data_IF_742012962517
#
_entry.id   IF_742012962517
#
_cell.length_a   1.000
_cell.length_b   1.000
_cell.length_c   1.000
_cell.angle_alpha   90.00
_cell.angle_beta   90.00
_cell.angle_gamma   90.00
#
_symmetry.space_group_name_H-M   'P 1'
#
loop_
_entity.id
_entity.type
_entity.pdbx_description
1 polymer ?
#
# COMPACT_ATOMS: atom_id res chain seq x y z
N UNK A 1 32.84 28.22 -30.14
CA UNK A 1 31.80 27.28 -30.93
C UNK A 1 30.71 26.91 -30.23
N UNK A 2 29.92 27.79 -31.41
CA UNK A 2 28.49 27.76 -30.60
C UNK A 2 27.68 26.03 -30.60
N UNK A 3 26.89 26.02 -29.46
CA UNK A 3 26.55 24.60 -29.71
C UNK A 3 24.87 25.21 -29.63
N UNK A 4 24.25 24.79 -31.14
CA UNK A 4 23.05 24.86 -31.29
C UNK A 4 22.34 24.05 -30.58
N UNK A 5 21.79 23.63 -29.27
CA UNK A 5 20.84 22.96 -28.84
C UNK A 5 19.35 22.90 -29.18
N UNK A 6 19.02 22.34 -30.14
CA UNK A 6 17.80 21.97 -30.78
C UNK A 6 16.27 22.42 -29.74
N UNK A 7 15.98 23.05 -29.53
CA UNK A 7 14.88 23.16 -28.62
C UNK A 7 14.14 21.63 -28.60
N UNK A 8 13.93 21.47 -26.95
CA UNK A 8 13.28 20.32 -26.65
C UNK A 8 12.16 20.42 -25.75
N UNK A 9 11.40 19.50 -26.54
CA UNK A 9 9.47 19.81 -25.66
C UNK A 9 9.67 18.06 -25.15
N UNK A 10 8.80 18.18 -24.33
CA UNK A 10 9.10 17.33 -23.10
C UNK A 10 7.14 17.22 -22.99
N UNK A 11 6.95 15.88 -23.30
CA UNK A 11 5.14 15.80 -22.59
C UNK A 11 5.23 14.14 -21.90
N UNK A 12 4.79 14.19 -20.70
CA UNK A 12 4.28 12.97 -19.52
C UNK A 12 3.34 12.33 -20.12
N UNK A 13 3.21 11.05 -19.45
CA UNK A 13 2.08 10.59 -19.65
C UNK A 13 2.02 9.55 -19.00
N UNK A 14 1.12 8.90 -18.48
CA UNK A 14 0.70 8.09 -17.22
C UNK A 14 -0.37 7.17 -18.10
N UNK A 15 -0.09 5.83 -17.65
CA UNK A 15 -1.15 4.98 -18.36
C UNK A 15 -1.23 5.18 -20.40
N UNK A 16 -0.06 5.46 -20.58
CA UNK A 16 -0.29 5.96 -22.10
C UNK A 16 -1.16 7.38 -22.32
N UNK A 17 -1.74 8.08 -21.30
CA UNK A 17 -2.57 9.27 -21.41
C UNK A 17 -1.54 10.21 -21.25
N UNK A 18 -1.92 11.31 -21.76
CA UNK A 18 -1.18 12.65 -21.61
C UNK A 18 -1.54 13.16 -19.73
N UNK A 19 -0.44 13.27 -19.49
CA UNK A 19 -0.67 14.36 -17.94
C UNK A 19 -0.50 15.95 -18.31
N UNK A 20 -1.48 16.58 -18.14
CA UNK A 20 -1.94 17.84 -18.83
C UNK A 20 -0.82 19.05 -17.84
N UNK A 21 -0.01 20.26 -18.95
CA UNK A 21 0.88 20.97 -17.67
C UNK A 21 1.84 20.25 -17.86
N UNK A 22 2.01 18.93 -17.66
CA UNK A 22 3.68 18.49 -17.18
C UNK A 22 4.79 17.91 -18.77
N UNK A 23 5.04 19.28 -18.97
CA UNK A 23 6.17 19.76 -19.91
C UNK A 23 7.53 19.73 -19.29
N UNK A 24 8.08 19.34 -18.13
CA UNK A 24 9.20 19.41 -17.50
C UNK A 24 9.97 18.29 -18.35
N UNK A 25 11.67 18.62 -17.93
CA UNK A 25 12.15 17.83 -18.35
C UNK A 25 12.31 16.25 -16.34
N UNK A 26 11.70 16.72 -15.85
CA UNK A 26 11.00 15.46 -14.76
C UNK A 26 9.52 16.35 -14.53
N UNK A 27 8.93 14.95 -13.77
CA UNK A 27 7.99 14.83 -13.43
C UNK A 27 7.90 15.08 -11.81
N UNK A 28 7.45 15.80 -11.17
CA UNK A 28 7.05 16.15 -9.66
C UNK A 28 5.92 15.32 -9.01
N UNK A 29 5.97 14.32 -8.44
CA UNK A 29 4.55 13.43 -7.70
C UNK A 29 4.43 13.78 -6.24
N UNK A 30 3.76 14.99 -5.90
CA UNK A 30 3.56 14.96 -4.29
C UNK A 30 2.14 13.88 -3.97
N UNK A 31 2.05 13.68 -2.59
CA UNK A 31 1.51 12.85 -1.75
C UNK A 31 0.54 11.92 -2.54
N UNK A 32 1.04 11.40 -3.29
CA UNK A 32 1.22 9.68 -3.62
C UNK A 32 0.11 8.85 -2.63
N UNK A 33 -0.45 8.45 -3.53
CA UNK A 33 -1.81 7.42 -3.15
C UNK A 33 -1.83 6.13 -4.22
N UNK A 34 -2.48 5.16 -4.13
CA UNK A 34 -2.39 3.60 -5.09
C UNK A 34 -3.14 4.34 -5.80
N UNK A 35 -4.24 5.25 -6.20
CA UNK A 35 -4.35 5.62 -7.34
C UNK A 35 -3.46 6.72 -8.62
N UNK A 36 -2.14 6.85 -8.34
CA UNK A 36 -1.17 7.55 -8.68
C UNK A 36 0.14 6.11 -8.99
N UNK A 37 -0.54 4.67 -8.69
CA UNK A 37 0.42 3.79 -9.09
C UNK A 37 0.18 3.58 -10.76
N UNK A 38 0.88 3.38 -11.87
CA UNK A 38 1.26 3.35 -13.14
C UNK A 38 1.93 3.05 -13.95
N UNK A 39 2.33 3.02 -14.92
CA UNK A 39 3.04 3.02 -15.82
C UNK A 39 3.79 4.81 -16.22
N UNK A 40 4.38 5.35 -15.78
CA UNK A 40 4.83 6.60 -16.32
C UNK A 40 6.09 6.70 -17.24
N UNK A 41 5.79 7.39 -18.85
CA UNK A 41 6.31 7.63 -19.52
C UNK A 41 6.68 9.24 -20.03
N UNK A 42 8.04 9.31 -20.83
CA UNK A 42 7.74 10.73 -20.94
C UNK A 42 7.96 10.26 -23.02
N UNK A 43 7.22 11.33 -23.40
CA UNK A 43 7.69 11.51 -25.10
C UNK A 43 8.48 13.10 -24.84
N UNK A 44 9.38 12.61 -25.85
CA UNK A 44 10.66 14.07 -25.95
C UNK A 44 10.39 13.81 -27.16
N UNK A 45 10.20 15.47 -27.60
CA UNK A 45 10.62 16.13 -29.37
C UNK A 45 11.08 16.84 -29.72
N UNK A 46 12.17 16.66 -30.74
CA UNK A 46 12.99 18.07 -31.04
C UNK A 46 12.89 17.94 -32.74
N UNK A 47 12.98 19.49 -33.15
CA UNK A 47 13.41 19.23 -34.41
C UNK A 47 14.24 18.27 -35.80
N UNK A 48 14.63 16.99 -35.27
CA UNK A 48 15.51 16.38 -35.37
C UNK A 48 14.37 14.68 -35.39
N UNK A 49 13.15 15.06 -34.71
CA UNK A 49 12.67 13.74 -34.20
C UNK A 49 11.98 13.85 -32.68
N UNK A 50 10.78 12.72 -32.51
CA UNK A 50 10.74 12.59 -31.42
C UNK A 50 11.78 10.81 -30.98
N UNK A 51 12.12 11.42 -29.72
CA UNK A 51 13.68 10.49 -28.97
C UNK A 51 13.01 9.77 -27.46
N UNK A 52 13.22 8.81 -27.74
CA UNK A 52 13.09 7.75 -26.38
C UNK A 52 11.21 7.49 -25.76
N UNK A 53 11.36 6.12 -25.47
CA UNK A 53 10.31 5.41 -24.63
C UNK A 53 10.80 4.63 -23.70
N UNK A 54 11.15 5.27 -22.28
CA UNK A 54 11.41 4.86 -21.50
C UNK A 54 10.07 5.13 -20.61
N UNK A 55 9.80 3.52 -19.72
CA UNK A 55 8.59 3.58 -19.36
C UNK A 55 9.09 3.06 -17.67
N UNK A 56 8.92 3.97 -17.08
CA UNK A 56 9.10 3.71 -15.47
C UNK A 56 7.54 2.81 -14.48
N UNK A 57 7.51 2.12 -14.03
CA UNK A 57 6.80 1.50 -12.95
C UNK A 57 6.14 1.72 -11.73
N UNK A 58 5.59 3.26 -11.62
CA UNK A 58 5.31 3.39 -10.08
C UNK A 58 4.14 2.17 -9.18
N UNK A 59 4.85 1.94 -8.19
CA UNK A 59 4.17 1.30 -7.32
C UNK A 59 3.79 2.11 -5.77
N UNK A 60 2.53 2.08 -5.87
CA UNK A 60 2.37 2.89 -4.32
C UNK A 60 2.15 1.88 -3.35
N UNK A 61 2.41 1.37 -1.87
CA UNK A 61 2.34 1.10 -1.02
C UNK A 61 2.04 2.01 -0.22
N UNK A 62 1.01 1.13 1.04
CA UNK A 62 0.02 1.70 2.04
C UNK A 62 0.88 1.30 3.02
N UNK A 63 1.08 1.56 4.19
CA UNK A 63 1.28 1.17 5.50
C UNK A 63 0.23 0.38 6.58
N UNK A 64 0.41 -1.09 6.49
CA UNK A 64 -0.50 -1.88 7.52
C UNK A 64 -0.52 -1.09 8.61
N UNK A 65 -1.80 -0.94 8.95
CA UNK A 65 -2.20 -0.72 10.57
C UNK A 65 -3.56 -1.81 11.29
N UNK A 66 -3.41 -1.74 12.55
CA UNK A 66 -4.40 -2.69 13.58
C UNK A 66 -5.53 -0.91 13.48
N UNK A 67 -6.73 -1.58 12.94
CA UNK A 67 -8.03 -0.36 13.28
C UNK A 67 -8.34 -0.69 14.69
N UNK A 68 -9.79 -0.09 15.14
CA UNK A 68 -10.11 0.01 15.83
C UNK A 68 -11.35 -1.95 16.17
N UNK A 69 -10.53 -2.07 17.62
CA UNK A 69 -11.18 -3.51 18.17
C UNK A 69 -12.87 -3.32 17.91
N UNK A 70 -13.58 -4.25 17.77
CA UNK A 70 -15.12 -4.63 17.74
C UNK A 70 -15.11 -5.27 19.15
N UNK A 71 -16.37 -5.37 20.11
CA UNK A 71 -16.33 -6.19 21.24
C UNK A 71 -17.88 -7.05 20.12
N UNK A 72 -17.94 -7.98 20.33
CA UNK A 72 -18.64 -8.59 19.74
C UNK A 72 -19.73 -9.27 20.77
N UNK A 73 -19.30 -9.51 22.28
CA UNK A 73 -20.18 -9.50 23.26
C UNK A 73 -19.52 -9.73 24.50
N UNK A 74 -19.90 -10.08 25.39
CA UNK A 74 -18.90 -10.05 26.31
C UNK A 74 -17.70 -10.74 26.87
N UNK A 75 -17.46 -11.95 25.83
CA UNK A 75 -16.36 -12.78 25.70
C UNK A 75 -15.69 -12.89 24.28
N UNK A 76 -16.11 -11.91 23.70
CA UNK A 76 -15.54 -11.85 22.02
C UNK A 76 -15.33 -10.65 21.36
N UNK A 77 -13.41 -10.81 20.92
CA UNK A 77 -13.58 -9.34 20.47
C UNK A 77 -13.08 -9.78 19.00
N UNK A 78 -13.57 -8.97 17.76
CA UNK A 78 -12.95 -8.88 17.17
C UNK A 78 -11.89 -7.67 16.74
N UNK A 79 -10.85 -8.13 16.01
CA UNK A 79 -9.19 -7.28 15.64
C UNK A 79 -9.46 -6.81 14.18
N UNK A 80 -10.16 -5.88 13.49
CA UNK A 80 -9.11 -5.53 12.20
C UNK A 80 -7.83 -4.85 12.28
N UNK A 81 -7.65 -5.38 10.94
CA UNK A 81 -6.30 -5.35 10.39
C UNK A 81 -6.30 -4.77 8.78
N UNK A 82 -5.38 -3.69 8.50
CA UNK A 82 -5.26 -3.38 6.92
C UNK A 82 -4.68 -1.94 6.53
N UNK A 83 -4.73 -1.90 5.08
CA UNK A 83 -4.18 -0.56 4.77
C UNK A 83 -4.76 0.40 5.44
N UNK A 84 -3.81 1.76 5.31
CA UNK A 84 -4.07 2.93 6.52
C UNK A 84 -5.27 3.87 5.34
N UNK A 85 -5.05 3.46 3.77
CA UNK A 85 -5.45 4.32 3.03
C UNK A 85 -7.07 3.23 2.27
N UNK A 86 -7.18 2.24 3.16
CA UNK A 86 -8.52 1.58 2.92
C UNK A 86 -8.09 -0.10 2.40
N UNK A 87 -9.25 -0.63 2.12
CA UNK A 87 -9.13 -2.20 1.88
C UNK A 87 -8.38 -2.25 0.53
N UNK A 88 -7.17 -3.51 1.14
CA UNK A 88 -6.42 -3.60 0.39
C UNK A 88 -6.84 -4.90 -0.55
N UNK A 89 -6.49 -5.44 -1.34
CA UNK A 89 -6.86 -6.73 -2.24
C UNK A 89 -6.51 -8.07 -1.49
N UNK A 90 -7.02 -8.24 -0.08
CA UNK A 90 -6.62 -9.01 0.88
C UNK A 90 -7.08 -10.58 0.44
N UNK A 91 -7.91 -10.95 -0.69
CA UNK A 91 -8.31 -12.10 -0.74
C UNK A 91 -7.73 -13.50 -0.98
N UNK A 92 -6.53 -13.30 -1.50
CA UNK A 92 -5.36 -14.12 -1.54
C UNK A 92 -4.19 -14.19 -0.73
N UNK A 93 -4.24 -12.95 0.12
CA UNK A 93 -2.83 -13.00 0.70
C UNK A 93 -2.61 -13.25 2.16
N UNK A 94 -4.31 -13.01 2.82
CA UNK A 94 -3.93 -13.39 4.50
C UNK A 94 -3.39 -14.77 5.04
N UNK A 95 -3.30 -15.34 3.85
CA UNK A 95 -2.04 -16.43 4.32
C UNK A 95 -0.84 -15.93 4.45
N UNK A 96 -0.11 -15.02 4.08
CA UNK A 96 0.85 -14.34 4.18
C UNK A 96 1.08 -13.68 5.56
N UNK A 97 -0.18 -13.87 6.27
CA UNK A 97 0.06 -13.27 7.49
C UNK A 97 -0.39 -13.98 8.62
N UNK A 98 -0.02 -13.72 9.91
CA UNK A 98 0.06 -14.42 10.94
C UNK A 98 -0.64 -13.38 12.33
N UNK A 99 -1.61 -13.72 13.60
CA UNK A 99 -1.33 -13.06 14.25
C UNK A 99 -0.75 -13.69 15.46
N UNK A 100 0.24 -12.88 16.39
CA UNK A 100 0.44 -13.16 17.21
C UNK A 100 0.25 -12.74 18.63
N UNK A 101 0.55 -12.92 19.91
CA UNK A 101 0.03 -12.96 20.80
C UNK A 101 0.90 -12.87 21.79
N UNK A 102 0.43 -12.09 23.00
CA UNK A 102 1.10 -12.63 24.13
C UNK A 102 0.25 -11.71 25.57
N UNK A 103 0.47 -11.90 26.52
CA UNK A 103 -0.32 -11.62 27.89
C UNK A 103 0.00 -10.51 28.83
N UNK A 104 1.61 -10.20 28.52
CA UNK A 104 1.86 -9.43 28.90
C UNK A 104 3.23 -8.53 28.56
N UNK A 105 4.09 -7.26 29.11
CA UNK A 105 4.98 -7.06 28.50
C UNK A 105 6.11 -7.35 27.96
N UNK A 106 6.60 -8.60 28.82
CA UNK A 106 8.01 -9.30 29.04
C UNK A 106 7.40 -10.87 28.83
N UNK A 107 6.63 -11.33 28.55
CA UNK A 107 6.36 -12.65 27.74
C UNK A 107 6.80 -11.98 26.07
N UNK A 108 7.25 -13.46 25.80
CA UNK A 108 7.67 -13.52 24.62
C UNK A 108 6.42 -13.59 23.08
N UNK A 109 6.18 -13.22 22.18
CA UNK A 109 5.42 -13.42 21.29
C UNK A 109 5.13 -14.88 20.98
N UNK A 110 3.80 -15.37 21.05
CA UNK A 110 3.53 -16.67 20.31
C UNK A 110 1.99 -16.21 19.29
N UNK A 111 2.26 -17.50 18.26
CA UNK A 111 1.40 -17.49 17.52
C UNK A 111 -0.25 -17.52 17.73
N UNK A 112 -1.17 -16.52 17.88
CA UNK A 112 -2.74 -16.78 18.07
C UNK A 112 -3.42 -18.10 17.62
N UNK A 113 -4.20 -18.82 18.65
CA UNK A 113 -4.79 -19.58 18.06
C UNK A 113 -6.16 -19.01 17.10
N UNK A 114 -6.07 -18.11 16.82
CA UNK A 114 -7.31 -17.43 15.85
C UNK A 114 -7.32 -17.88 14.12
N UNK A 115 -8.67 -17.47 13.52
CA UNK A 115 -8.62 -17.48 12.12
C UNK A 115 -8.62 -15.83 11.35
N UNK A 116 -7.47 -15.60 10.45
CA UNK A 116 -8.01 -14.57 10.07
C UNK A 116 -8.37 -14.72 8.75
N UNK A 117 -9.99 -13.80 8.54
CA UNK A 117 -10.51 -13.76 7.72
C UNK A 117 -11.23 -12.15 6.77
N UNK A 118 -11.49 -12.08 6.01
CA UNK A 118 -11.58 -11.02 4.80
C UNK A 118 -13.36 -10.61 5.22
N UNK A 119 -13.26 -9.36 5.33
CA UNK A 119 -14.66 -8.49 4.99
C UNK A 119 -14.26 -7.18 5.01
N UNK A 120 -15.27 -6.81 4.12
CA UNK A 120 -14.95 -5.13 3.61
C UNK A 120 -13.56 -4.40 3.20
N UNK A 121 -12.56 -5.38 2.31
CA UNK A 121 -11.61 -5.84 2.29
C UNK A 121 -10.24 -5.38 3.18
N UNK A 122 -11.29 -5.23 4.34
CA UNK A 122 -10.20 -5.86 5.18
C UNK A 122 -9.90 -6.84 5.95
N UNK A 123 -9.13 -7.18 6.71
CA UNK A 123 -8.51 -8.29 7.74
C UNK A 123 -8.71 -8.48 8.65
N UNK A 124 -9.84 -9.55 9.55
CA UNK A 124 -10.24 -9.40 10.69
C UNK A 124 -9.69 -10.90 11.40
N UNK A 125 -9.44 -10.62 12.58
CA UNK A 125 -9.57 -12.53 13.41
C UNK A 125 -10.51 -11.94 14.70
N UNK A 126 -10.60 -13.05 14.76
CA UNK A 126 -12.03 -12.83 16.50
C UNK A 126 -10.97 -13.95 17.34
N UNK A 127 -11.43 -13.53 18.88
CA UNK A 127 -10.48 -14.34 20.12
C UNK A 127 -11.56 -14.41 20.79
N UNK A 128 -11.85 -15.30 21.57
CA UNK A 128 -12.69 -15.56 22.79
C UNK A 128 -11.69 -15.16 23.85
N UNK A 129 -12.79 -14.77 24.79
CA UNK A 129 -12.09 -14.14 26.39
C UNK A 129 -11.98 -15.70 27.17
N UNK A 130 -10.95 -16.32 27.97
CA UNK A 130 -11.30 -16.66 29.61
C UNK A 130 -10.33 -15.19 29.96
N UNK A 131 -11.38 -15.13 30.99
CA UNK A 131 -11.24 -13.28 31.63
C UNK A 131 -10.50 -13.50 32.87
N UNK A 132 -9.47 -12.17 32.54
CA UNK A 132 -8.35 -12.09 33.22
C UNK A 132 -6.78 -11.84 32.81
N UNK A 133 -6.52 -11.50 31.54
CA UNK A 133 -5.35 -11.18 30.74
C UNK A 133 -5.04 -10.45 30.44
N UNK A 134 -4.19 -9.23 30.20
CA UNK A 134 -3.95 -7.97 29.27
C UNK A 134 -3.64 -9.24 27.99
N UNK A 135 -4.02 -8.65 26.90
CA UNK A 135 -3.19 -9.37 25.60
C UNK A 135 -2.37 -8.08 24.68
N UNK A 136 -1.81 -8.49 23.97
CA UNK A 136 -1.07 -7.72 22.73
C UNK A 136 -0.83 -8.36 21.31
N UNK A 137 -1.65 -7.78 20.41
CA UNK A 137 -1.62 -8.30 19.33
C UNK A 137 -0.52 -7.77 18.23
N UNK A 138 0.13 -8.68 17.93
CA UNK A 138 0.58 -8.14 16.27
C UNK A 138 0.28 -9.09 14.95
N UNK A 139 0.43 -8.34 14.00
CA UNK A 139 0.35 -9.05 12.49
C UNK A 139 1.44 -9.24 12.24
N UNK A 140 1.92 -9.97 12.05
CA UNK A 140 3.37 -10.78 11.02
C UNK A 140 3.39 -11.26 9.73
N UNK A 141 3.91 -10.59 8.52
CA UNK A 141 4.18 -11.30 7.09
C UNK A 141 5.05 -12.47 7.34
N UNK A 142 4.73 -13.15 6.94
CA UNK A 142 5.61 -14.96 7.05
C UNK A 142 6.16 -14.85 5.36
#
# INVERSE_FOLDING_TARGET
MVQSALPVSYQWRKDRVFILGQTGASLELMNLGRRDAGLYSIAVSSSAGVLVQDVAQLSVRSPKRLNSLTFLDAENVRIWFGDADGAGNWSGNVQAFEAEVRNALDEAWSPASVQLQVADGQVYFEDSRNWRVQRFYRIMER
#
